data_IF_691949554176
#
_entry.id   IF_691949554176
#
_cell.length_a   1.000
_cell.length_b   1.000
_cell.length_c   1.000
_cell.angle_alpha   90.00
_cell.angle_beta   90.00
_cell.angle_gamma   90.00
#
_symmetry.space_group_name_H-M   'P 1'
#
loop_
_entity.id
_entity.type
_entity.pdbx_description
1 polymer ?
#
# COMPACT_ATOMS: atom_id res chain seq x y z
N UNK A 1 -4.91 39.45 -28.12
CA UNK A 1 -5.84 37.92 -28.63
C UNK A 1 -6.75 37.46 -27.98
N UNK A 2 -7.81 37.26 -28.63
CA UNK A 2 -9.27 36.80 -28.08
C UNK A 2 -9.09 36.08 -26.88
N UNK A 3 -9.81 35.98 -25.47
CA UNK A 3 -9.41 35.83 -24.34
C UNK A 3 -9.21 34.50 -24.34
N UNK A 4 -9.34 33.52 -24.84
CA UNK A 4 -10.21 32.33 -24.71
C UNK A 4 -9.04 31.18 -26.11
N UNK A 5 -8.71 31.45 -26.92
CA UNK A 5 -7.63 30.73 -27.78
C UNK A 5 -6.11 30.64 -28.04
N UNK A 6 -5.71 29.20 -27.97
CA UNK A 6 -4.81 29.07 -27.92
C UNK A 6 -4.04 29.33 -29.43
N UNK A 7 -3.21 29.62 -30.19
CA UNK A 7 -2.84 29.57 -31.69
C UNK A 7 -1.78 28.64 -31.80
N UNK A 8 -1.95 27.68 -32.74
CA UNK A 8 -0.81 26.92 -33.34
C UNK A 8 0.83 27.66 -34.06
N UNK A 9 0.43 28.77 -33.60
CA UNK A 9 1.84 29.79 -34.31
C UNK A 9 1.50 31.33 -33.90
N UNK A 10 2.68 31.54 -33.87
CA UNK A 10 2.96 32.89 -33.05
C UNK A 10 3.10 34.22 -33.86
N UNK A 11 3.27 33.89 -35.08
CA UNK A 11 3.49 35.31 -36.22
C UNK A 11 2.40 35.23 -37.06
N UNK A 12 2.07 34.06 -37.62
CA UNK A 12 0.94 34.42 -38.51
C UNK A 12 -0.10 32.98 -38.46
N UNK A 13 -0.96 33.20 -37.14
CA UNK A 13 -1.87 31.98 -36.64
C UNK A 13 -3.14 31.52 -37.86
N UNK A 14 -3.33 30.76 -38.23
CA UNK A 14 -4.35 30.16 -39.15
C UNK A 14 -5.09 28.68 -38.32
N UNK A 15 -4.58 28.38 -36.85
CA UNK A 15 -5.42 27.27 -36.74
C UNK A 15 -5.17 27.77 -35.24
N UNK A 16 -5.91 27.47 -34.35
CA UNK A 16 -6.33 27.62 -32.77
C UNK A 16 -6.91 26.50 -32.24
N UNK A 17 -6.48 26.64 -30.70
CA UNK A 17 -7.57 25.68 -29.97
C UNK A 17 -8.13 26.25 -28.93
N UNK A 18 -9.28 26.24 -28.01
CA UNK A 18 -9.75 26.14 -26.95
C UNK A 18 -8.73 26.24 -26.02
N UNK A 19 -8.77 26.94 -24.59
CA UNK A 19 -7.73 26.73 -23.48
C UNK A 19 -8.63 25.58 -23.31
N UNK A 20 -9.78 25.46 -23.02
CA UNK A 20 -11.04 24.26 -22.60
C UNK A 20 -10.08 22.87 -22.91
N UNK A 21 -10.68 22.94 -24.56
CA UNK A 21 -9.44 21.74 -25.51
C UNK A 21 -8.43 21.69 -25.00
N UNK A 22 -7.26 21.89 -24.84
CA UNK A 22 -5.96 21.88 -23.97
C UNK A 22 -5.89 21.08 -22.23
N UNK A 23 -7.02 21.96 -21.69
CA UNK A 23 -6.96 21.72 -20.36
C UNK A 23 -7.42 20.30 -20.19
N UNK A 24 -8.54 20.06 -21.13
CA UNK A 24 -9.53 18.82 -21.28
C UNK A 24 -8.45 18.09 -21.54
N UNK A 25 -7.35 17.85 -22.58
CA UNK A 25 -6.27 17.00 -23.49
C UNK A 25 -5.67 16.37 -21.98
N UNK A 26 -4.77 18.01 -21.75
CA UNK A 26 -3.81 17.70 -20.45
C UNK A 26 -4.34 16.70 -19.55
N UNK A 27 -5.66 17.45 -19.00
CA UNK A 27 -6.13 16.26 -17.71
C UNK A 27 -6.53 14.92 -18.10
N UNK A 28 -6.68 14.92 -19.35
CA UNK A 28 -6.92 13.18 -19.25
C UNK A 28 -5.80 12.70 -19.58
N UNK A 29 -4.92 13.23 -20.59
CA UNK A 29 -3.56 12.22 -20.75
C UNK A 29 -2.74 12.31 -19.28
N UNK A 30 -2.96 13.24 -18.39
CA UNK A 30 -2.70 12.74 -17.19
C UNK A 30 -3.02 12.06 -16.12
N UNK A 31 -3.88 11.41 -16.53
CA UNK A 31 -4.97 10.48 -15.48
C UNK A 31 -5.07 8.83 -16.54
N UNK A 32 -5.39 9.09 -17.76
CA UNK A 32 -6.08 7.87 -18.54
C UNK A 32 -4.59 7.27 -19.45
N UNK A 33 -5.08 6.61 -20.53
CA UNK A 33 -4.18 5.64 -21.25
C UNK A 33 -4.58 6.45 -22.53
N UNK A 34 -4.54 7.99 -22.70
CA UNK A 34 -5.24 8.43 -24.14
C UNK A 34 -4.09 9.29 -24.57
N UNK A 35 -3.97 8.96 -25.76
CA UNK A 35 -2.97 9.09 -27.21
C UNK A 35 -3.46 10.74 -27.42
N UNK A 36 -2.90 11.49 -27.86
CA UNK A 36 -3.72 12.94 -28.80
C UNK A 36 -4.61 12.32 -29.92
N UNK A 37 -3.95 12.06 -30.63
CA UNK A 37 -4.62 11.03 -32.21
C UNK A 37 -6.25 10.56 -31.52
N UNK A 38 -6.25 9.31 -30.29
CA UNK A 38 -7.44 8.91 -30.08
C UNK A 38 -8.41 10.37 -29.52
N UNK A 39 -7.56 11.19 -29.05
CA UNK A 39 -8.85 12.29 -28.76
C UNK A 39 -9.12 13.25 -29.73
N UNK A 40 -8.00 13.19 -30.84
CA UNK A 40 -8.46 14.17 -32.01
C UNK A 40 -9.60 13.34 -33.03
N UNK A 41 -9.68 12.17 -33.07
CA UNK A 41 -10.77 11.43 -33.73
C UNK A 41 -11.88 11.47 -32.74
N UNK A 42 -12.06 11.34 -31.45
CA UNK A 42 -12.98 11.44 -31.15
C UNK A 42 -14.00 12.85 -30.52
N UNK A 43 -12.91 14.16 -30.98
CA UNK A 43 -13.26 15.72 -31.50
C UNK A 43 -14.08 15.39 -32.89
N UNK A 44 -13.38 14.93 -33.51
CA UNK A 44 -14.07 14.74 -34.95
C UNK A 44 -15.70 13.67 -34.76
N UNK A 45 -15.83 12.44 -34.33
CA UNK A 45 -16.62 12.08 -33.93
C UNK A 45 -17.66 12.71 -33.38
N UNK A 46 -17.46 13.19 -32.33
CA UNK A 46 -17.89 14.68 -31.94
C UNK A 46 -18.83 15.32 -32.50
N UNK A 47 -18.02 16.00 -33.77
CA UNK A 47 -18.33 17.09 -34.21
C UNK A 47 -19.38 16.85 -36.03
N UNK A 48 -18.59 15.64 -36.34
CA UNK A 48 -19.56 14.83 -37.66
C UNK A 48 -19.15 13.08 -37.14
N UNK A 49 -20.05 12.75 -36.92
CA UNK A 49 -20.14 11.45 -36.48
C UNK A 49 -20.09 10.34 -37.68
N UNK A 50 -20.91 11.16 -38.78
CA UNK A 50 -21.00 10.10 -39.98
C UNK A 50 -20.37 10.36 -41.15
N UNK A 51 -19.15 11.46 -40.80
CA UNK A 51 -17.81 12.10 -41.92
C UNK A 51 -18.59 12.06 -43.12
N UNK A 52 -19.84 13.35 -43.19
CA UNK A 52 -20.48 14.03 -44.10
C UNK A 52 -19.79 15.15 -44.81
N UNK A 53 -19.09 15.43 -43.73
CA UNK A 53 -18.51 16.83 -43.76
C UNK A 53 -16.90 16.69 -43.81
N UNK A 54 -16.43 17.36 -44.86
CA UNK A 54 -14.74 17.59 -45.13
C UNK A 54 -14.49 18.39 -44.06
N UNK A 55 -13.69 17.83 -42.59
CA UNK A 55 -13.09 18.20 -41.99
C UNK A 55 -11.32 18.35 -42.40
N UNK A 56 -10.57 19.57 -42.36
CA UNK A 56 -8.84 19.43 -42.14
C UNK A 56 -8.58 19.23 -41.07
N UNK A 57 -6.99 18.16 -41.31
CA UNK A 57 -6.43 17.44 -41.08
C UNK A 57 -5.49 18.47 -39.78
N UNK A 58 -5.52 18.41 -39.10
CA UNK A 58 -5.44 19.89 -37.54
C UNK A 58 -4.71 18.88 -36.53
N UNK A 59 -4.23 17.32 -37.07
CA UNK A 59 -3.75 16.82 -35.69
C UNK A 59 -2.06 17.31 -35.96
N UNK A 60 -1.64 17.91 -36.21
CA UNK A 60 0.15 18.28 -36.01
C UNK A 60 0.04 19.90 -35.63
N UNK A 61 -0.84 20.57 -35.76
CA UNK A 61 -1.70 21.81 -35.11
C UNK A 61 -1.60 21.76 -33.60
N UNK A 62 -2.56 20.74 -33.65
CA UNK A 62 -2.95 20.45 -31.84
C UNK A 62 -1.62 19.83 -31.09
N UNK A 63 -0.93 19.26 -32.04
CA UNK A 63 -0.07 18.47 -31.18
C UNK A 63 1.53 19.50 -30.72
N UNK A 64 1.42 20.68 -31.23
CA UNK A 64 2.31 21.86 -31.27
C UNK A 64 1.57 22.41 -30.04
N UNK A 65 0.30 22.81 -30.29
CA UNK A 65 0.20 23.53 -29.29
C UNK A 65 -0.42 22.55 -27.46
N UNK A 66 -0.56 21.37 -27.63
CA UNK A 66 -0.60 20.58 -26.27
C UNK A 66 0.86 20.68 -25.80
N UNK A 67 2.23 20.62 -27.11
CA UNK A 67 3.74 20.36 -26.06
C UNK A 67 3.17 21.81 -25.50
N UNK A 68 3.03 23.28 -26.03
CA UNK A 68 3.58 24.58 -25.96
C UNK A 68 2.67 24.50 -24.50
N UNK A 69 1.39 24.01 -24.43
CA UNK A 69 0.79 24.25 -23.35
C UNK A 69 1.14 23.40 -21.86
N UNK A 70 1.48 22.22 -22.23
CA UNK A 70 2.62 21.45 -21.22
C UNK A 70 3.09 22.26 -20.41
N UNK A 71 4.41 22.83 -21.55
CA UNK A 71 5.81 23.31 -21.31
C UNK A 71 5.22 24.44 -19.98
N UNK A 72 4.42 25.45 -20.79
CA UNK A 72 3.78 26.46 -19.78
C UNK A 72 3.43 26.16 -18.80
N UNK A 73 2.81 24.85 -18.66
CA UNK A 73 1.88 24.48 -17.18
C UNK A 73 2.86 23.98 -15.74
N UNK A 74 4.16 23.62 -16.42
CA UNK A 74 5.27 22.80 -16.31
C UNK A 74 6.20 24.37 -15.34
N UNK A 75 6.33 25.02 -15.90
CA UNK A 75 6.71 26.24 -15.69
C UNK A 75 6.07 26.83 -14.73
N UNK A 76 4.36 27.34 -15.10
CA UNK A 76 4.28 27.82 -14.17
C UNK A 76 3.77 27.17 -12.54
N UNK A 77 3.67 25.85 -12.41
CA UNK A 77 4.03 24.59 -11.44
C UNK A 77 5.32 25.51 -10.84
N UNK A 78 6.30 25.39 -11.10
CA UNK A 78 7.54 25.81 -10.82
C UNK A 78 7.68 27.24 -10.19
N UNK A 79 6.68 27.87 -10.70
CA UNK A 79 6.64 29.02 -10.58
C UNK A 79 7.83 30.24 -10.97
N UNK A 80 8.30 29.51 -12.16
CA UNK A 80 9.32 29.96 -13.19
C UNK A 80 9.31 31.41 -13.64
N UNK A 81 7.78 31.68 -13.79
CA UNK A 81 6.99 32.98 -14.30
C UNK A 81 7.45 34.27 -13.38
N UNK A 82 7.30 33.83 -12.13
CA UNK A 82 7.80 34.97 -11.23
C UNK A 82 9.70 35.23 -10.97
N UNK A 83 9.84 34.06 -11.44
CA UNK A 83 11.72 34.52 -11.26
C UNK A 83 11.91 36.16 -12.17
N UNK A 84 12.69 36.86 -11.37
CA UNK A 84 13.29 38.09 -11.61
C UNK A 84 13.99 37.84 -12.80
N UNK A 85 15.00 37.02 -13.53
CA UNK A 85 15.38 36.25 -14.19
C UNK A 85 14.98 36.28 -15.91
N UNK A 86 13.55 35.13 -14.83
CA UNK A 86 12.67 34.98 -16.33
C UNK A 86 12.69 33.79 -16.65
N UNK A 87 11.59 33.34 -17.40
CA UNK A 87 11.70 31.68 -17.63
C UNK A 87 13.03 31.52 -18.33
N UNK A 88 13.61 31.96 -19.61
CA UNK A 88 14.74 31.66 -20.05
C UNK A 88 16.01 31.36 -19.58
N UNK A 89 16.19 32.37 -18.16
CA UNK A 89 17.44 31.56 -17.24
C UNK A 89 16.84 30.37 -16.80
N UNK A 90 15.95 29.66 -16.72
CA UNK A 90 15.96 28.12 -16.02
C UNK A 90 16.54 27.17 -16.51
N UNK A 91 17.53 26.61 -15.32
CA UNK A 91 19.00 25.63 -15.51
C UNK A 91 18.34 24.57 -15.60
N UNK A 92 18.57 23.50 -15.79
CA UNK A 92 18.39 21.73 -15.67
C UNK A 92 18.24 21.38 -14.08
N UNK A 93 17.05 21.08 -14.23
CA UNK A 93 17.09 20.43 -12.43
C UNK A 93 16.69 21.57 -11.96
N UNK A 94 16.28 22.61 -12.25
CA UNK A 94 15.47 24.04 -11.35
C UNK A 94 14.05 23.71 -11.64
N UNK A 95 13.52 23.00 -12.56
CA UNK A 95 11.92 22.64 -11.84
C UNK A 95 11.32 21.53 -11.47
N UNK A 96 12.75 20.67 -10.92
CA UNK A 96 12.24 19.43 -10.00
C UNK A 96 11.85 19.72 -8.67
N UNK A 97 10.74 19.17 -7.99
CA UNK A 97 10.32 19.33 -6.67
C UNK A 97 11.69 18.78 -5.91
N UNK A 98 11.87 19.88 -4.88
CA UNK A 98 12.90 19.62 -4.15
C UNK A 98 12.18 19.03 -2.82
N UNK A 99 12.42 17.81 -2.24
CA UNK A 99 11.78 17.06 -0.83
C UNK A 99 12.38 17.88 -0.15
N UNK A 100 11.23 18.53 0.87
CA UNK A 100 11.51 19.29 2.04
C UNK A 100 11.81 18.28 2.78
N UNK A 101 11.34 16.71 3.04
CA UNK A 101 12.14 16.10 4.46
C UNK A 101 13.95 15.83 4.08
N UNK A 102 14.00 16.67 2.84
CA UNK A 102 15.96 16.64 2.73
C UNK A 102 16.59 17.71 2.93
N UNK A 103 17.80 17.28 3.63
CA UNK A 103 18.46 18.36 4.58
C UNK A 103 18.76 19.30 3.15
N UNK A 104 18.68 20.79 3.90
CA UNK A 104 18.59 21.49 2.93
C UNK A 104 19.57 22.97 3.47
N UNK A 105 20.67 23.09 3.61
CA UNK A 105 21.58 24.20 3.87
C UNK A 105 21.02 25.23 4.22
N UNK A 106 20.86 26.01 4.98
CA UNK A 106 20.41 27.41 5.44
C UNK A 106 18.72 27.49 5.63
N UNK A 107 17.98 26.45 5.41
CA UNK A 107 16.34 26.56 4.98
C UNK A 107 16.47 25.26 6.62
N UNK A 108 16.57 23.96 6.40
CA UNK A 108 16.34 23.01 7.65
C UNK A 108 17.42 22.34 7.93
N UNK A 109 18.58 22.82 8.43
CA UNK A 109 19.72 22.61 8.75
C UNK A 109 20.26 23.47 9.68
N UNK A 110 20.56 23.22 10.81
CA UNK A 110 21.14 24.46 11.96
C UNK A 110 22.20 24.97 11.45
N UNK A 111 22.64 26.19 11.78
CA UNK A 111 23.78 26.94 11.74
C UNK A 111 25.14 26.08 12.35
N UNK A 112 26.38 25.96 11.13
CA UNK A 112 27.48 25.05 12.03
C UNK A 112 27.29 23.26 11.65
N UNK A 113 26.27 23.51 11.11
CA UNK A 113 26.18 21.76 10.45
C UNK A 113 26.96 21.31 10.41
N UNK A 114 28.02 22.10 9.53
CA UNK A 114 29.44 21.02 8.72
C UNK A 114 30.47 20.64 9.85
N UNK A 115 30.26 21.41 10.93
CA UNK A 115 30.99 21.24 12.21
C UNK A 115 30.43 20.35 12.97
N UNK A 116 29.44 20.10 13.26
CA UNK A 116 28.65 18.67 14.36
C UNK A 116 28.74 17.52 14.04
N UNK A 117 29.88 16.90 14.09
CA UNK A 117 30.17 15.75 13.41
C UNK A 117 29.00 14.31 13.90
N UNK A 118 28.63 14.99 14.95
CA UNK A 118 27.24 13.81 15.91
C UNK A 118 26.29 13.99 15.08
N UNK A 119 25.75 15.23 14.71
CA UNK A 119 24.39 15.70 14.58
C UNK A 119 24.59 15.97 12.28
N UNK A 120 25.48 15.45 12.21
CA UNK A 120 25.62 15.83 10.39
C UNK A 120 24.70 15.04 9.66
N UNK A 121 23.89 15.94 8.81
CA UNK A 121 23.06 15.02 8.52
C UNK A 121 23.51 13.33 7.96
N UNK A 122 25.09 12.87 6.82
CA UNK A 122 25.82 11.99 6.18
C UNK A 122 25.44 10.64 7.74
N UNK A 123 25.77 11.29 9.37
CA UNK A 123 25.88 10.53 10.36
C UNK A 123 24.06 9.82 10.68
N UNK A 124 22.92 10.49 10.31
CA UNK A 124 21.73 9.57 10.48
C UNK A 124 21.74 8.71 10.03
N UNK A 125 20.74 7.58 10.45
CA UNK A 125 20.90 6.32 10.23
C UNK A 125 19.56 5.82 9.20
N UNK A 126 18.98 6.85 8.96
CA UNK A 126 17.66 6.99 8.19
C UNK A 126 17.22 7.71 6.70
N UNK A 127 18.42 7.52 5.91
CA UNK A 127 17.92 7.68 5.07
C UNK A 127 17.91 7.06 3.77
N UNK A 128 16.68 7.95 2.45
CA UNK A 128 15.98 6.77 1.42
C UNK A 128 16.67 5.79 0.81
N UNK A 129 16.54 5.07 0.35
CA UNK A 129 16.93 4.05 -0.49
C UNK A 129 17.52 4.49 -1.87
N UNK A 130 18.77 4.76 -1.56
CA UNK A 130 19.67 4.89 -3.11
C UNK A 130 20.72 3.39 -3.23
N UNK A 131 20.13 2.77 -4.36
CA UNK A 131 20.82 1.39 -4.77
C UNK A 131 21.04 1.94 -6.12
N UNK A 132 22.57 1.97 -6.58
CA UNK A 132 23.44 1.89 -7.42
C UNK A 132 22.72 0.48 -8.12
N UNK A 133 22.20 1.32 -9.51
CA UNK A 133 22.02 0.29 -10.74
C UNK A 133 22.27 -1.00 -10.96
N UNK A 134 23.84 -0.49 -11.13
CA UNK A 134 24.61 -1.69 -11.71
C UNK A 134 25.04 -2.51 -10.78
N UNK A 135 25.50 -2.45 -9.51
CA UNK A 135 25.39 -3.68 -8.35
C UNK A 135 24.36 -4.03 -8.14
N UNK A 136 23.32 -3.54 -7.81
CA UNK A 136 21.50 -4.08 -7.50
C UNK A 136 21.46 -4.91 -8.61
N UNK A 137 21.30 -4.97 -9.98
CA UNK A 137 21.25 -5.68 -10.81
C UNK A 137 21.59 -6.95 -11.22
N UNK A 138 23.19 -6.45 -11.12
CA UNK A 138 23.99 -7.86 -10.74
C UNK A 138 23.54 -8.46 -9.65
N UNK A 139 23.24 -8.12 -8.39
CA UNK A 139 23.11 -8.53 -7.47
C UNK A 139 21.68 -10.06 -7.46
N UNK A 140 20.67 -8.98 -8.09
CA UNK A 140 19.78 -9.85 -8.31
C UNK A 140 19.68 -11.10 -9.00
N UNK A 141 20.21 -11.00 -10.17
CA UNK A 141 20.59 -12.11 -10.93
C UNK A 141 21.26 -13.64 -10.20
N UNK A 142 21.23 -13.10 -8.56
CA UNK A 142 22.27 -14.17 -8.04
C UNK A 142 21.07 -15.00 -7.43
N UNK A 143 19.68 -14.29 -7.07
CA UNK A 143 18.81 -14.33 -6.45
C UNK A 143 17.11 -14.66 -6.77
N UNK A 144 17.30 -14.62 -8.22
CA UNK A 144 15.66 -14.79 -8.90
C UNK A 144 15.92 -15.57 -9.99
N UNK A 145 15.43 -16.41 -9.73
CA UNK A 145 15.01 -18.43 -10.80
C UNK A 145 13.82 -17.43 -11.61
N UNK A 146 14.00 -17.55 -12.69
CA UNK A 146 12.92 -17.26 -13.82
C UNK A 146 11.59 -17.48 -13.60
N UNK A 147 11.27 -18.23 -13.29
CA UNK A 147 9.85 -18.44 -12.51
C UNK A 147 9.23 -17.84 -12.13
N UNK A 148 9.90 -16.85 -10.98
CA UNK A 148 9.35 -15.86 -9.74
C UNK A 148 8.95 -14.94 -10.80
N UNK A 149 9.68 -14.41 -11.59
CA UNK A 149 9.27 -13.29 -12.87
C UNK A 149 7.64 -13.00 -13.15
N UNK A 150 7.13 -13.78 -13.30
CA UNK A 150 5.53 -14.16 -13.22
C UNK A 150 4.15 -13.85 -12.59
N UNK A 151 5.39 -14.02 -11.19
CA UNK A 151 4.18 -13.68 -10.29
C UNK A 151 3.53 -12.61 -9.84
N UNK A 152 4.87 -11.51 -9.65
CA UNK A 152 4.47 -9.78 -9.96
C UNK A 152 4.54 -9.06 -11.23
N UNK A 153 5.17 -9.49 -12.35
CA UNK A 153 5.00 -8.91 -13.30
C UNK A 153 4.42 -8.96 -14.37
N UNK A 154 3.23 -8.66 -14.33
CA UNK A 154 2.71 -9.06 -15.89
C UNK A 154 3.80 -9.20 -17.27
N UNK A 155 3.79 -10.03 -18.12
CA UNK A 155 4.99 -10.04 -18.87
C UNK A 155 4.77 -9.14 -20.10
N UNK A 156 3.76 -8.59 -20.49
CA UNK A 156 4.23 -7.55 -21.53
C UNK A 156 4.90 -5.82 -20.86
N UNK A 157 5.35 -6.10 -19.53
CA UNK A 157 5.76 -4.69 -18.70
C UNK A 157 7.39 -5.46 -18.67
N UNK A 158 8.30 -6.63 -19.06
CA UNK A 158 9.55 -6.76 -18.73
C UNK A 158 10.59 -5.34 -19.91
N UNK A 159 10.54 -5.51 -20.66
CA UNK A 159 10.91 -4.32 -21.79
C UNK A 159 10.91 -2.95 -21.37
N UNK A 160 9.71 -2.61 -20.38
CA UNK A 160 9.59 -1.38 -19.86
C UNK A 160 10.44 -0.35 -18.81
N UNK A 161 10.37 -2.09 -17.67
CA UNK A 161 11.25 -1.27 -16.44
C UNK A 161 12.37 -1.42 -16.81
N UNK A 162 13.28 -2.52 -17.45
CA UNK A 162 14.60 -2.70 -17.80
C UNK A 162 15.49 -1.37 -18.52
N UNK A 163 14.44 -0.04 -18.68
CA UNK A 163 15.23 0.45 -19.06
C UNK A 163 14.83 2.07 -18.87
N UNK A 164 13.66 2.20 -17.37
CA UNK A 164 12.94 3.11 -17.05
C UNK A 164 12.70 3.07 -15.42
N UNK A 165 12.77 2.03 -14.89
CA UNK A 165 13.06 1.91 -13.26
C UNK A 165 14.00 3.32 -12.64
N UNK A 166 14.56 3.85 -13.89
CA UNK A 166 15.68 4.64 -13.46
C UNK A 166 14.88 5.92 -12.77
N UNK A 167 13.43 5.97 -13.56
CA UNK A 167 12.75 8.07 -13.14
C UNK A 167 12.19 7.82 -11.58
N UNK A 168 11.85 6.72 -10.79
CA UNK A 168 11.72 6.73 -9.04
C UNK A 168 13.36 6.74 -8.51
N UNK A 169 13.95 6.74 -9.04
CA UNK A 169 15.37 6.64 -7.99
C UNK A 169 16.71 7.64 -8.72
N UNK A 170 16.01 8.41 -9.95
CA UNK A 170 16.79 9.69 -10.85
C UNK A 170 16.21 11.01 -10.57
N UNK A 171 15.64 11.40 -9.64
CA UNK A 171 15.33 12.86 -9.18
C UNK A 171 16.69 13.61 -9.16
N UNK A 172 17.90 12.65 -9.45
CA UNK A 172 19.12 13.48 -9.51
C UNK A 172 19.97 13.01 -10.73
N UNK A 173 19.93 13.95 -11.60
CA UNK A 173 21.32 13.51 -13.17
C UNK A 173 22.48 13.65 -11.65
N UNK A 174 23.21 12.34 -12.21
CA UNK A 174 24.55 11.95 -12.17
C UNK A 174 25.55 13.77 -12.14
N UNK A 175 25.04 14.33 -12.96
CA UNK A 175 25.25 15.66 -13.19
C UNK A 175 24.47 17.00 -12.43
N UNK A 176 23.69 16.43 -11.20
CA UNK A 176 23.15 17.54 -10.41
C UNK A 176 24.65 17.51 -9.13
N UNK A 177 24.94 16.11 -9.01
CA UNK A 177 25.63 15.91 -7.95
C UNK A 177 27.00 16.51 -8.24
N UNK A 178 27.71 16.95 -9.57
CA UNK A 178 28.95 17.27 -10.22
C UNK A 178 28.40 18.99 -10.29
N UNK A 179 27.41 19.40 -10.04
CA UNK A 179 27.43 21.40 -9.89
C UNK A 179 27.71 21.44 -8.60
N UNK A 180 28.35 21.32 -7.91
CA UNK A 180 29.25 22.02 -6.75
C UNK A 180 28.45 21.55 -5.51
N UNK A 181 28.29 20.52 -4.80
CA UNK A 181 27.85 20.16 -3.60
C UNK A 181 28.58 18.62 -3.53
N UNK A 182 29.08 18.83 -2.13
CA UNK A 182 29.70 17.50 -1.99
C UNK A 182 28.59 15.85 -2.06
N UNK A 183 28.89 15.57 -2.97
CA UNK A 183 28.56 13.65 -2.91
C UNK A 183 29.46 13.52 -1.81
N UNK A 184 27.64 13.30 -0.63
CA UNK A 184 28.36 12.48 0.88
C UNK A 184 29.28 11.41 0.68
N UNK A 185 30.30 11.25 0.99
CA UNK A 185 31.13 10.23 0.80
C UNK A 185 30.58 9.35 1.80
N UNK A 186 29.35 8.34 1.43
CA UNK A 186 28.90 7.11 1.95
C UNK A 186 29.75 5.77 1.80
N UNK A 187 30.52 5.55 2.59
CA UNK A 187 31.13 4.38 2.96
C UNK A 187 29.92 3.20 1.94
N UNK A 188 30.07 2.24 1.21
CA UNK A 188 29.52 1.24 1.18
C UNK A 188 29.13 0.35 2.45
N UNK A 189 29.51 0.85 3.27
CA UNK A 189 29.41 -0.07 4.74
C UNK A 189 28.50 0.57 5.77
N UNK A 190 27.98 1.94 5.33
CA UNK A 190 27.15 2.82 5.91
C UNK A 190 25.52 2.57 5.61
N UNK A 191 25.45 1.81 3.97
CA UNK A 191 24.47 1.45 3.45
C UNK A 191 24.11 0.30 4.20
N UNK A 192 22.36 0.74 4.81
CA UNK A 192 21.94 -0.41 4.97
C UNK A 192 20.31 -1.22 3.62
N UNK A 193 20.47 -2.17 3.11
CA UNK A 193 19.46 -2.37 2.52
C UNK A 193 18.32 -2.89 2.83
N UNK A 194 17.41 -2.27 2.30
CA UNK A 194 15.76 -2.73 3.23
C UNK A 194 15.00 -2.79 1.91
N UNK A 195 13.79 -4.09 2.15
CA UNK A 195 12.88 -4.52 1.25
C UNK A 195 11.72 -3.67 1.75
N UNK A 196 11.22 -3.02 1.18
CA UNK A 196 9.59 -2.16 0.55
C UNK A 196 8.58 -3.63 1.29
N UNK A 197 7.55 -2.40 2.34
CA UNK A 197 6.85 -3.57 3.02
C UNK A 197 6.04 -4.30 2.33
N UNK A 198 5.72 -3.62 1.00
CA UNK A 198 4.39 -4.90 0.45
C UNK A 198 5.43 -5.88 0.05
N UNK A 199 6.31 -5.84 -0.81
CA UNK A 199 7.43 -6.51 -1.15
C UNK A 199 7.85 -7.51 -0.39
N UNK A 200 8.07 -7.28 0.90
CA UNK A 200 8.79 -8.24 2.08
C UNK A 200 7.82 -8.98 2.18
N UNK A 201 7.06 -9.51 1.94
CA UNK A 201 6.21 -10.73 1.75
C UNK A 201 6.72 -11.83 1.05
N UNK A 202 7.07 -11.33 -0.01
CA UNK A 202 7.63 -12.40 -1.34
C UNK A 202 8.38 -12.89 -0.97
N UNK A 203 9.47 -12.27 -0.29
CA UNK A 203 11.36 -12.32 -0.06
C UNK A 203 11.50 -13.60 1.65
N UNK A 204 10.00 -13.76 1.34
CA UNK A 204 9.94 -14.96 2.48
C UNK A 204 10.45 -14.74 4.04
N UNK A 205 9.94 -15.49 4.85
CA UNK A 205 10.85 -15.44 6.15
C UNK A 205 11.71 -15.00 6.70
N UNK A 206 13.59 -15.73 6.22
CA UNK A 206 14.93 -15.34 5.88
C UNK A 206 14.53 -13.96 5.85
N UNK A 207 14.21 -13.15 4.64
CA UNK A 207 14.49 -11.83 5.00
C UNK A 207 13.38 -10.99 5.65
N UNK A 208 12.05 -11.10 6.13
CA UNK A 208 11.22 -10.63 6.79
C UNK A 208 11.69 -9.25 8.20
N UNK A 209 12.48 -9.84 9.14
CA UNK A 209 13.00 -9.19 10.45
C UNK A 209 14.22 -8.60 10.00
N UNK A 210 15.24 -9.19 8.97
CA UNK A 210 16.36 -8.92 8.81
C UNK A 210 16.39 -7.21 7.85
N UNK A 211 15.47 -7.19 6.78
CA UNK A 211 15.02 -5.96 6.12
C UNK A 211 13.79 -5.66 5.73
N UNK A 212 13.25 -5.46 7.03
CA UNK A 212 11.49 -4.77 7.29
C UNK A 212 12.57 -3.36 7.44
N UNK A 213 11.94 -2.47 6.31
CA UNK A 213 11.32 -0.63 7.41
C UNK A 213 11.29 -0.67 8.52
N UNK A 214 10.10 -1.11 8.80
CA UNK A 214 9.06 -1.25 10.33
C UNK A 214 10.35 -1.49 11.12
N UNK A 215 11.01 -2.69 11.37
CA UNK A 215 11.86 -3.13 11.86
C UNK A 215 13.04 -2.39 12.20
N UNK A 216 14.06 -1.46 11.53
CA UNK A 216 14.77 -0.91 11.47
C UNK A 216 15.12 -0.12 12.53
N UNK A 217 15.91 0.34 13.28
CA UNK A 217 16.06 1.42 14.30
C UNK A 217 16.28 2.68 13.06
N UNK A 218 15.94 3.64 14.00
CA UNK A 218 15.67 5.42 13.58
C UNK A 218 14.99 5.15 12.37
N UNK A 219 14.26 4.08 11.90
CA UNK A 219 12.88 4.25 10.99
C UNK A 219 11.76 4.19 11.25
N UNK A 220 11.48 6.01 11.48
CA UNK A 220 9.49 5.59 11.73
C UNK A 220 8.33 4.88 10.95
N UNK A 221 7.19 4.58 11.35
CA UNK A 221 6.43 4.13 10.54
C UNK A 221 6.52 4.63 9.28
N UNK A 222 7.05 4.32 8.06
CA UNK A 222 6.54 4.72 6.71
C UNK A 222 5.61 3.80 6.11
N UNK A 223 4.66 4.79 5.29
CA UNK A 223 3.84 4.04 4.46
C UNK A 223 4.95 2.91 3.58
N UNK A 224 5.60 3.13 2.73
CA UNK A 224 6.53 2.57 1.94
C UNK A 224 6.19 2.30 0.52
N UNK A 225 4.76 2.07 0.21
CA UNK A 225 4.15 2.27 -0.84
C UNK A 225 4.16 3.13 -2.02
N UNK A 226 5.12 4.40 -1.78
CA UNK A 226 5.14 5.56 -2.84
C UNK A 226 5.55 4.96 -4.12
N UNK A 227 6.70 4.22 -4.32
CA UNK A 227 7.06 3.35 -5.21
C UNK A 227 5.70 2.86 -6.05
N UNK A 228 5.66 2.43 -5.86
CA UNK A 228 4.25 1.36 -6.36
C UNK A 228 3.11 2.16 -6.80
N UNK A 229 2.68 2.93 -6.08
CA UNK A 229 1.96 4.17 -6.62
C UNK A 229 2.11 5.07 -7.48
N UNK A 230 3.63 5.21 -7.73
CA UNK A 230 3.97 5.86 -8.96
C UNK A 230 4.38 4.50 -10.06
N UNK A 231 4.15 3.56 -10.07
CA UNK A 231 3.91 2.60 -11.41
C UNK A 231 2.36 2.71 -11.50
N UNK A 232 1.72 3.20 -10.62
CA UNK A 232 0.08 2.77 -10.97
C UNK A 232 0.07 4.05 -11.92
N UNK A 233 0.38 5.13 -11.81
CA UNK A 233 0.46 6.36 -12.39
C UNK A 233 1.19 6.13 -13.90
N UNK A 234 2.47 5.64 -13.72
CA UNK A 234 3.39 5.17 -14.91
C UNK A 234 2.22 4.56 -15.95
N UNK A 235 2.11 3.20 -15.58
CA UNK A 235 0.74 2.27 -16.31
C UNK A 235 0.24 3.02 -17.16
N UNK A 236 -0.33 4.11 -16.93
CA UNK A 236 -1.15 4.88 -17.63
C UNK A 236 -0.60 5.92 -18.91
N UNK A 237 1.22 6.07 -18.83
CA UNK A 237 2.34 6.40 -19.42
C UNK A 237 2.54 5.52 -20.59
N UNK A 238 2.62 4.09 -20.10
CA UNK A 238 3.28 3.50 -20.74
C UNK A 238 2.51 2.77 -22.38
N UNK A 239 1.27 2.73 -22.26
CA UNK A 239 0.47 3.11 -23.72
C UNK A 239 0.55 3.84 -24.23
N UNK A 240 1.07 5.35 -24.03
CA UNK A 240 0.65 6.45 -24.60
C UNK A 240 1.68 6.75 -24.74
N UNK A 241 3.08 6.33 -24.46
CA UNK A 241 4.90 6.62 -25.12
C UNK A 241 4.87 5.40 -25.88
N UNK A 242 4.16 4.45 -26.14
CA UNK A 242 4.76 2.98 -26.67
C UNK A 242 4.97 3.36 -28.23
N UNK A 243 4.21 4.14 -29.01
CA UNK A 243 4.82 4.84 -30.57
C UNK A 243 5.43 5.67 -30.43
N UNK A 244 6.32 6.55 -29.42
CA UNK A 244 6.69 7.67 -29.21
C UNK A 244 8.08 8.14 -29.81
N UNK A 245 8.77 8.70 -30.29
CA UNK A 245 10.09 8.75 -30.75
C UNK A 245 10.59 9.47 -29.49
N UNK A 246 11.93 8.87 -28.72
CA UNK A 246 12.70 9.11 -27.78
C UNK A 246 12.31 10.31 -26.71
N UNK A 247 12.28 11.89 -27.50
CA UNK A 247 12.83 12.89 -27.22
C UNK A 247 10.97 13.16 -26.49
N UNK A 248 10.01 12.95 -27.38
CA UNK A 248 8.49 12.67 -27.44
C UNK A 248 8.44 12.19 -26.21
N UNK A 249 8.82 11.28 -25.86
CA UNK A 249 8.73 10.17 -24.62
C UNK A 249 9.13 10.74 -23.07
N UNK A 250 10.22 11.28 -23.50
CA UNK A 250 10.99 11.48 -22.46
C UNK A 250 9.85 13.49 -21.49
N UNK A 251 9.31 14.07 -22.84
CA UNK A 251 8.39 15.40 -22.42
C UNK A 251 7.45 14.58 -21.79
N UNK A 252 6.72 13.36 -22.25
CA UNK A 252 5.24 13.40 -21.64
C UNK A 252 5.44 12.43 -20.05
N UNK A 253 6.88 11.79 -19.98
CA UNK A 253 6.88 11.32 -18.90
C UNK A 253 7.55 12.41 -17.62
N UNK A 254 8.21 13.36 -18.05
CA UNK A 254 8.61 14.61 -17.24
C UNK A 254 6.90 15.75 -17.26
N UNK A 255 6.05 15.23 -17.90
CA UNK A 255 4.90 15.95 -17.83
C UNK A 255 4.07 15.12 -16.67
N UNK A 256 3.41 14.04 -16.97
CA UNK A 256 3.00 12.74 -16.25
C UNK A 256 4.12 13.01 -14.50
N UNK A 257 5.16 12.96 -14.27
CA UNK A 257 6.13 13.07 -13.06
C UNK A 257 5.22 14.22 -12.16
N UNK A 258 5.58 15.27 -13.41
CA UNK A 258 5.66 16.71 -12.65
C UNK A 258 4.37 16.90 -12.13
N UNK A 259 3.21 16.35 -12.71
CA UNK A 259 2.00 16.19 -12.32
C UNK A 259 1.67 15.23 -11.28
N UNK A 260 2.02 14.69 -11.24
CA UNK A 260 2.29 13.48 -9.94
C UNK A 260 3.10 14.62 -8.40
N UNK A 261 3.64 14.78 -9.12
CA UNK A 261 4.70 15.56 -8.06
C UNK A 261 4.00 17.04 -7.32
N UNK A 262 3.02 17.55 -8.44
CA UNK A 262 2.97 19.13 -7.58
C UNK A 262 1.46 18.92 -7.12
N UNK A 263 0.43 18.16 -6.90
CA UNK A 263 -0.65 18.02 -5.77
C UNK A 263 0.22 17.36 -4.55
N UNK A 264 1.23 16.92 -4.34
CA UNK A 264 2.05 16.05 -3.40
C UNK A 264 2.49 17.30 -2.30
N UNK A 265 2.82 18.50 -3.49
CA UNK A 265 3.68 19.69 -2.96
C UNK A 265 2.40 20.55 -2.55
N UNK A 266 1.91 20.81 -3.78
CA UNK A 266 0.90 21.75 -2.31
C UNK A 266 -0.26 21.43 -1.87
N UNK A 267 -0.46 19.98 -1.64
CA UNK A 267 -1.66 19.22 -0.58
C UNK A 267 -0.50 18.66 0.73
N UNK A 268 0.49 19.09 0.69
CA UNK A 268 1.96 18.59 1.64
C UNK A 268 1.14 19.24 3.17
N UNK A 269 1.15 20.50 2.97
CA UNK A 269 0.82 21.22 4.75
C UNK A 269 -0.97 20.57 5.24
N UNK A 270 -2.32 20.34 3.82
CA UNK A 270 -3.32 19.48 4.64
C UNK A 270 -2.78 18.61 4.74
N UNK A 271 -2.39 17.32 3.96
CA UNK A 271 -2.02 16.29 4.45
C UNK A 271 -0.94 15.75 5.57
N UNK A 272 0.00 16.58 6.17
CA UNK A 272 0.82 16.55 7.21
C UNK A 272 -0.08 16.55 8.46
N UNK A 273 -0.74 17.79 8.21
CA UNK A 273 -1.55 18.38 9.35
C UNK A 273 -2.74 17.34 10.00
N UNK A 274 -3.42 16.78 8.59
CA UNK A 274 -4.16 15.61 9.09
C UNK A 274 -3.56 14.14 9.72
N UNK A 275 -2.25 13.95 8.98
CA UNK A 275 -1.27 13.08 9.56
C UNK A 275 -1.07 13.14 10.69
N UNK A 276 -0.55 14.65 11.28
CA UNK A 276 -0.37 14.81 12.46
C UNK A 276 -1.50 14.77 13.86
N UNK A 277 -2.58 15.26 13.34
CA UNK A 277 -3.89 15.55 14.53
C UNK A 277 -4.29 13.50 14.42
N UNK A 278 -4.17 12.82 13.87
CA UNK A 278 -4.01 11.38 13.42
C UNK A 278 -2.85 10.53 14.55
N UNK A 279 -1.88 10.82 14.49
CA UNK A 279 -0.54 10.87 14.91
C UNK A 279 -0.63 11.38 16.34
N UNK A 280 -1.36 12.10 17.00
CA UNK A 280 -1.19 12.64 18.31
C UNK A 280 -2.54 11.51 18.68
N UNK A 281 -3.64 11.46 18.53
CA UNK A 281 -4.22 10.34 18.80
C UNK A 281 -4.09 9.25 19.04
N UNK A 282 -3.56 8.68 18.21
CA UNK A 282 -2.98 7.20 17.88
C UNK A 282 -1.76 7.17 18.89
N UNK A 283 -0.54 7.88 19.34
CA UNK A 283 0.40 7.86 19.91
C UNK A 283 -0.20 7.73 21.48
N UNK A 284 -1.52 8.60 21.84
CA UNK A 284 -1.95 8.61 23.52
C UNK A 284 -2.23 7.14 23.90
N UNK A 285 -3.28 6.62 22.67
CA UNK A 285 -3.66 5.13 22.33
C UNK A 285 -2.95 3.92 22.31
N UNK A 286 -1.55 3.84 21.77
CA UNK A 286 -0.31 3.53 21.31
C UNK A 286 0.25 3.21 23.12
N UNK A 287 0.75 4.47 23.56
CA UNK A 287 1.24 4.50 24.72
C UNK A 287 0.60 3.46 25.77
N UNK A 288 -0.63 4.05 25.82
CA UNK A 288 -1.53 3.30 26.98
C UNK A 288 -1.62 1.78 26.90
N UNK A 289 -1.73 1.36 25.73
CA UNK A 289 -1.63 0.13 25.26
C UNK A 289 -0.40 -0.80 25.60
N UNK A 290 0.69 0.18 25.13
CA UNK A 290 1.99 -0.76 25.98
C UNK A 290 2.37 -0.47 27.14
N UNK A 291 2.16 0.67 27.66
CA UNK A 291 2.08 0.04 29.25
C UNK A 291 1.28 -0.62 29.86
N UNK A 292 -0.23 -0.39 29.70
CA UNK A 292 -0.82 -1.95 30.00
C UNK A 292 0.02 -3.19 29.71
N UNK A 293 0.34 -3.57 28.37
CA UNK A 293 1.22 -4.61 27.65
C UNK A 293 2.13 -4.97 28.91
N UNK A 294 2.76 -4.00 29.03
CA UNK A 294 4.43 -4.26 29.76
C UNK A 294 3.95 -4.30 31.41
N UNK A 295 2.68 -3.96 31.78
CA UNK A 295 2.71 -3.75 33.55
C UNK A 295 1.93 -5.64 33.43
N UNK A 296 1.13 -5.75 32.40
CA UNK A 296 0.50 -7.23 32.43
C UNK A 296 1.65 -8.32 32.05
N UNK A 297 3.08 -8.45 31.15
CA UNK A 297 3.92 -9.01 30.85
C UNK A 297 4.74 -9.15 32.06
N UNK A 298 5.09 -7.97 33.07
CA UNK A 298 5.87 -7.68 34.08
C UNK A 298 5.06 -8.71 35.53
N UNK A 299 3.81 -8.91 35.32
CA UNK A 299 2.97 -9.41 36.81
C UNK A 299 3.08 -10.78 36.17
N UNK A 300 3.02 -11.38 34.89
CA UNK A 300 2.55 -12.91 34.21
C UNK A 300 4.09 -13.60 34.30
N UNK A 301 5.33 -12.66 33.55
CA UNK A 301 6.49 -13.33 33.51
C UNK A 301 7.44 -12.24 33.41
N UNK A 302 7.86 -11.68 35.26
CA UNK A 302 8.68 -11.05 35.97
C UNK A 302 9.87 -11.37 34.55
N UNK A 303 10.58 -9.90 34.38
CA UNK A 303 12.14 -9.82 33.92
C UNK A 303 11.92 -10.45 32.14
N UNK A 304 11.16 -10.45 31.37
CA UNK A 304 10.63 -11.25 30.42
C UNK A 304 11.38 -9.95 29.19
N UNK A 305 10.95 -8.26 30.11
CA UNK A 305 10.89 -7.35 28.66
C UNK A 305 12.50 -6.96 28.82
N UNK A 306 13.24 -7.03 30.14
CA UNK A 306 14.53 -6.69 30.38
C UNK A 306 15.40 -8.13 29.10
N UNK A 307 14.82 -9.53 29.02
CA UNK A 307 15.79 -10.54 28.47
C UNK A 307 15.98 -10.04 26.54
N UNK A 308 14.11 -9.62 26.41
CA UNK A 308 13.68 -9.05 25.36
C UNK A 308 14.53 -8.07 24.55
N UNK A 309 14.88 -7.06 25.57
CA UNK A 309 15.54 -5.84 25.47
C UNK A 309 17.28 -6.22 24.98
N UNK A 310 17.42 -7.05 25.41
CA UNK A 310 18.96 -7.95 25.83
C UNK A 310 19.04 -8.61 24.64
N UNK A 311 18.31 -9.42 23.81
CA UNK A 311 18.15 -9.87 22.52
C UNK A 311 18.20 -8.85 21.04
N UNK A 312 17.28 -8.48 21.50
CA UNK A 312 17.40 -6.98 20.09
C UNK A 312 18.45 -6.20 20.28
N UNK A 313 19.05 -5.72 21.22
CA UNK A 313 20.18 -5.10 21.42
C UNK A 313 21.52 -6.10 20.86
N UNK A 314 21.31 -7.31 20.96
CA UNK A 314 22.35 -7.71 20.65
C UNK A 314 22.02 -8.31 18.89
N UNK A 315 20.37 -8.26 18.48
CA UNK A 315 20.63 -8.73 16.86
C UNK A 315 20.43 -7.71 16.44
N UNK A 316 20.13 -6.38 16.74
CA UNK A 316 20.73 -5.18 15.99
C UNK A 316 21.80 -4.67 15.77
N UNK A 317 23.05 -5.37 16.34
CA UNK A 317 24.71 -5.23 16.21
C UNK A 317 25.08 -6.42 15.44
N UNK A 318 24.02 -8.07 15.75
CA UNK A 318 24.51 -8.63 14.47
C UNK A 318 23.68 -9.48 14.25
N UNK A 319 22.74 -9.20 13.18
CA UNK A 319 21.51 -9.83 12.35
C UNK A 319 22.12 -11.44 12.28
N UNK A 320 23.04 -11.88 12.94
CA UNK A 320 23.58 -13.55 12.74
C UNK A 320 22.67 -13.88 14.30
N UNK A 321 22.93 -13.15 15.24
CA UNK A 321 22.20 -13.67 16.16
C UNK A 321 20.42 -14.39 16.26
N UNK A 322 19.54 -14.75 17.21
CA UNK A 322 18.63 -15.01 17.29
C UNK A 322 17.28 -13.97 17.11
N UNK A 323 16.89 -13.48 16.41
CA UNK A 323 15.47 -12.70 15.85
C UNK A 323 14.35 -12.91 17.14
N UNK A 324 13.47 -12.12 18.16
CA UNK A 324 12.67 -11.66 18.69
C UNK A 324 11.32 -11.32 17.37
N UNK A 325 11.51 -10.80 16.26
CA UNK A 325 10.63 -10.73 15.76
C UNK A 325 10.36 -11.92 14.49
N UNK A 326 10.84 -12.78 14.12
CA UNK A 326 11.35 -14.49 13.71
C UNK A 326 10.42 -15.12 14.41
N UNK A 327 8.68 -15.42 14.23
CA UNK A 327 7.70 -16.22 15.09
C UNK A 327 8.36 -17.49 14.35
N UNK A 328 8.71 -18.15 15.44
CA UNK A 328 9.05 -19.98 15.35
C UNK A 328 7.62 -20.19 15.80
N UNK A 329 6.43 -20.31 14.83
CA UNK A 329 5.65 -20.64 15.02
C UNK A 329 5.23 -22.02 14.47
N UNK A 330 5.22 -23.02 15.31
CA UNK A 330 4.60 -24.70 14.48
C UNK A 330 3.69 -24.52 13.52
N UNK A 331 4.01 -24.88 12.37
CA UNK A 331 3.28 -25.29 11.31
C UNK A 331 1.68 -26.26 11.52
N UNK A 332 1.53 -25.87 12.59
CA UNK A 332 0.33 -26.45 13.21
C UNK A 332 -0.81 -26.07 12.37
N UNK A 333 -1.20 -26.16 11.52
CA UNK A 333 -2.29 -25.90 10.74
C UNK A 333 -4.23 -26.30 11.56
N UNK A 334 -4.57 -25.69 11.44
CA UNK A 334 -5.76 -26.49 12.48
C UNK A 334 -6.45 -27.51 11.80
N UNK A 335 -6.30 -27.98 10.65
CA UNK A 335 -6.70 -29.16 9.94
C UNK A 335 -5.52 -30.14 10.53
N UNK A 336 -4.52 -30.02 10.98
CA UNK A 336 -3.33 -30.95 11.27
C UNK A 336 -3.47 -31.27 12.65
N UNK A 337 -4.18 -30.16 13.19
CA UNK A 337 -4.68 -30.30 14.62
C UNK A 337 -5.70 -31.14 15.17
N UNK A 338 -6.64 -30.78 13.89
CA UNK A 338 -7.86 -31.75 13.92
C UNK A 338 -7.69 -33.38 14.05
N UNK A 339 -6.84 -33.29 12.82
CA UNK A 339 -6.28 -34.80 12.23
C UNK A 339 -6.17 -34.94 13.52
N UNK A 340 -4.68 -34.83 14.06
CA UNK A 340 -3.76 -34.94 15.27
C UNK A 340 -5.17 -35.68 16.41
N UNK A 341 -5.87 -34.40 16.72
CA UNK A 341 -6.95 -35.19 17.74
C UNK A 341 -7.74 -36.19 17.35
N UNK A 342 -8.59 -36.56 15.99
CA UNK A 342 -9.35 -37.52 15.61
C UNK A 342 -8.52 -38.99 15.69
N UNK A 343 -7.02 -38.96 15.69
CA UNK A 343 -6.70 -39.96 15.70
C UNK A 343 -6.50 -40.55 17.22
N UNK A 344 -6.14 -38.97 18.11
CA UNK A 344 -6.36 -39.78 19.48
C UNK A 344 -7.81 -40.07 20.06
N UNK A 345 -8.77 -39.61 19.57
CA UNK A 345 -10.50 -39.87 19.64
C UNK A 345 -10.21 -41.51 19.51
N UNK A 346 -10.14 -41.46 17.85
CA UNK A 346 -9.86 -43.07 17.36
C UNK A 346 -9.11 -44.41 18.23
N UNK A 347 -7.86 -43.36 18.69
CA UNK A 347 -7.36 -45.05 19.70
C UNK A 347 -7.81 -44.95 20.74
N UNK A 348 -8.28 -43.67 21.64
CA UNK A 348 -9.04 -43.63 23.06
C UNK A 348 -10.06 -44.56 23.07
N UNK A 349 -11.33 -44.35 22.00
CA UNK A 349 -12.41 -45.34 21.61
C UNK A 349 -12.93 -46.73 21.73
N UNK A 350 -11.27 -47.33 20.62
CA UNK A 350 -11.08 -48.00 19.85
C UNK A 350 -12.42 -48.26 18.91
N UNK A 351 -11.62 -49.16 18.11
CA UNK A 351 -11.99 -49.36 16.50
C UNK A 351 -13.65 -49.88 16.66
N UNK A 352 -14.09 -49.98 17.86
CA UNK A 352 -15.81 -50.08 17.48
C UNK A 352 -17.17 -49.30 17.88
N UNK A 353 -16.70 -48.09 17.97
CA UNK A 353 -17.61 -46.98 17.97
C UNK A 353 -18.86 -46.79 16.90
N UNK A 354 -19.87 -47.10 16.61
CA UNK A 354 -20.97 -47.22 16.11
C UNK A 354 -21.55 -45.38 16.40
N UNK A 355 -20.59 -44.76 16.96
CA UNK A 355 -21.21 -43.59 17.34
C UNK A 355 -21.01 -42.48 15.88
N UNK A 356 -21.90 -41.47 15.77
CA UNK A 356 -20.93 -40.25 14.60
C UNK A 356 -20.63 -39.56 14.93
N UNK A 357 -19.87 -39.34 16.35
CA UNK A 357 -19.50 -38.11 17.27
C UNK A 357 -18.40 -38.05 18.07
N UNK A 358 -17.49 -37.96 18.02
CA UNK A 358 -15.97 -37.48 18.84
C UNK A 358 -16.19 -36.73 19.87
N UNK A 359 -15.07 -36.87 21.05
CA UNK A 359 -15.33 -35.02 21.92
C UNK A 359 -14.60 -34.02 20.89
N UNK A 360 -13.30 -34.82 20.52
CA UNK A 360 -13.08 -33.22 19.48
C UNK A 360 -14.32 -32.71 18.56
N UNK A 361 -14.73 -33.47 17.64
CA UNK A 361 -16.22 -32.81 16.61
C UNK A 361 -16.71 -32.42 17.81
N UNK A 362 -17.17 -32.78 18.93
CA UNK A 362 -18.59 -32.07 19.30
C UNK A 362 -17.80 -30.23 19.94
N UNK A 363 -16.46 -30.42 20.82
CA UNK A 363 -15.84 -29.46 21.15
C UNK A 363 -15.78 -28.36 19.80
N UNK A 364 -15.59 -29.04 18.32
CA UNK A 364 -15.53 -28.47 17.10
C UNK A 364 -16.58 -27.65 16.74
N UNK A 365 -17.57 -28.06 17.24
CA UNK A 365 -18.92 -27.71 16.52
C UNK A 365 -19.63 -26.63 17.96
N UNK A 366 -19.05 -26.33 18.80
CA UNK A 366 -19.05 -25.45 19.70
C UNK A 366 -18.72 -24.31 19.15
N UNK A 367 -16.75 -24.41 18.78
CA UNK A 367 -16.28 -22.96 18.64
C UNK A 367 -17.04 -22.47 17.03
N UNK A 368 -17.52 -23.71 16.17
CA UNK A 368 -17.77 -23.03 15.05
C UNK A 368 -19.21 -22.75 15.07
N UNK A 369 -19.90 -22.76 15.96
CA UNK A 369 -21.89 -21.90 16.70
C UNK A 369 -21.10 -20.88 17.12
N UNK A 370 -20.18 -21.00 17.78
CA UNK A 370 -19.51 -19.68 18.30
C UNK A 370 -19.63 -18.26 17.51
N UNK A 371 -18.53 -18.72 16.54
CA UNK A 371 -18.05 -17.98 15.61
C UNK A 371 -19.42 -17.71 14.44
N UNK A 372 -20.26 -18.64 14.93
CA UNK A 372 -21.33 -17.85 13.93
C UNK A 372 -22.48 -17.26 14.58
N UNK A 373 -22.16 -17.24 15.53
CA UNK A 373 -23.22 -16.40 16.59
C UNK A 373 -22.25 -14.83 16.72
N UNK A 374 -21.01 -14.86 16.99
CA UNK A 374 -20.22 -13.71 16.96
C UNK A 374 -20.64 -12.89 15.28
N UNK A 375 -20.49 -13.57 14.08
CA UNK A 375 -20.75 -13.32 12.88
C UNK A 375 -22.07 -12.53 12.92
N UNK A 376 -22.61 -13.19 13.11
CA UNK A 376 -24.37 -12.76 12.70
C UNK A 376 -24.38 -11.52 13.48
N UNK A 377 -23.92 -11.83 14.92
CA UNK A 377 -23.96 -10.17 16.34
C UNK A 377 -23.72 -9.04 15.19
N UNK A 378 -22.38 -9.28 15.23
CA UNK A 378 -21.71 -8.16 14.37
C UNK A 378 -22.41 -7.84 13.17
N UNK A 379 -22.67 -8.54 12.59
CA UNK A 379 -23.75 -7.74 10.83
C UNK A 379 -24.52 -7.39 11.26
N UNK A 380 -25.75 -7.91 12.10
CA UNK A 380 -26.78 -6.90 12.67
C UNK A 380 -26.23 -5.26 12.96
N UNK A 381 -25.28 -5.91 14.50
CA UNK A 381 -25.17 -4.30 15.04
C UNK A 381 -24.58 -3.34 14.06
N UNK A 382 -24.06 -3.55 12.52
CA UNK A 382 -23.33 -3.10 12.12
C UNK A 382 -24.31 -2.48 11.02
N UNK A 383 -25.24 -3.08 10.50
CA UNK A 383 -26.75 -2.61 10.17
C UNK A 383 -28.04 -1.97 10.63
N UNK A 384 -27.84 -1.31 11.63
CA UNK A 384 -29.28 -0.29 12.22
C UNK A 384 -30.54 -0.58 11.20
N UNK A 385 -29.79 -0.19 10.13
CA UNK A 385 -30.97 -0.14 9.27
C UNK A 385 -31.17 -0.61 8.23
N UNK A 386 -31.21 -2.16 8.24
CA UNK A 386 -31.56 -3.12 7.31
C UNK A 386 -32.21 -2.83 6.21
N UNK A 387 -31.88 -3.64 4.86
CA UNK A 387 -32.85 -3.52 3.75
C UNK A 387 -33.75 -4.80 3.89
N UNK A 388 -35.32 -4.94 3.31
CA UNK A 388 -35.96 -6.09 3.52
C UNK A 388 -35.06 -7.63 3.21
N UNK A 389 -34.47 -7.31 2.16
CA UNK A 389 -33.34 -8.82 2.07
C UNK A 389 -32.40 -8.85 2.43
N UNK A 390 -31.83 -8.03 3.49
CA UNK A 390 -30.74 -8.16 4.57
C UNK A 390 -32.11 -8.70 5.43
N UNK A 391 -32.58 -8.17 6.09
CA UNK A 391 -33.46 -9.06 7.01
C UNK A 391 -34.22 -10.79 6.34
N UNK A 392 -34.21 -11.05 5.63
CA UNK A 392 -34.45 -12.34 5.04
C UNK A 392 -32.92 -12.80 5.04
N UNK A 393 -31.89 -13.00 5.23
CA UNK A 393 -30.70 -12.86 5.15
C UNK A 393 -30.03 -13.44 7.09
N UNK A 394 -30.67 -11.79 7.55
CA UNK A 394 -30.52 -12.55 9.03
C UNK A 394 -31.24 -13.61 9.43
N UNK A 395 -32.65 -13.75 8.93
CA UNK A 395 -33.19 -14.74 9.40
C UNK A 395 -32.66 -16.16 8.68
N UNK A 396 -32.66 -16.47 8.20
CA UNK A 396 -32.31 -17.46 7.02
C UNK A 396 -30.84 -17.88 7.77
N UNK A 397 -29.82 -17.21 8.68
CA UNK A 397 -29.13 -17.45 9.24
C UNK A 397 -29.23 -17.76 10.68
N UNK A 398 -30.30 -17.02 11.32
CA UNK A 398 -30.75 -17.01 13.16
C UNK A 398 -31.35 -18.64 12.78
N UNK A 399 -32.05 -19.07 11.73
CA UNK A 399 -32.86 -20.23 11.87
C UNK A 399 -31.71 -21.39 11.08
N UNK A 400 -30.29 -21.42 10.64
CA UNK A 400 -29.21 -22.00 10.80
C UNK A 400 -28.33 -22.37 12.21
N UNK A 401 -28.25 -21.01 12.89
CA UNK A 401 -27.75 -21.26 14.20
C UNK A 401 -28.57 -21.69 15.11
N UNK A 402 -29.87 -21.75 15.06
CA UNK A 402 -30.68 -22.50 16.08
C UNK A 402 -30.79 -23.90 16.12
N UNK A 403 -31.00 -24.23 14.93
CA UNK A 403 -30.83 -25.81 14.25
C UNK A 403 -29.46 -26.20 14.68
N UNK A 404 -28.03 -26.08 14.72
CA UNK A 404 -26.95 -26.19 14.79
C UNK A 404 -27.29 -25.70 16.72
N UNK A 405 -27.73 -25.22 17.19
CA UNK A 405 -27.86 -25.39 18.71
C UNK A 405 -28.44 -26.89 19.12
N UNK A 406 -29.26 -26.63 19.23
CA UNK A 406 -30.29 -27.95 18.74
C UNK A 406 -29.45 -28.98 18.93
N UNK A 407 -29.07 -29.31 17.70
CA UNK A 407 -27.88 -30.00 17.70
C UNK A 407 -26.83 -30.76 18.36
N UNK A 408 -26.16 -29.42 18.94
CA UNK A 408 -25.21 -28.94 20.20
C UNK A 408 -25.62 -29.21 21.12
N UNK A 409 -26.99 -29.29 21.84
CA UNK A 409 -27.53 -29.82 22.82
C UNK A 409 -27.88 -30.97 23.04
N UNK A 410 -28.65 -31.81 22.05
CA UNK A 410 -28.28 -33.19 22.28
C UNK A 410 -27.32 -34.11 21.96
N UNK A 411 -25.57 -33.20 21.46
CA UNK A 411 -24.76 -34.01 22.37
C UNK A 411 -24.51 -34.00 23.29
N UNK A 412 -24.59 -32.30 24.16
CA UNK A 412 -24.14 -32.03 25.45
C UNK A 412 -24.67 -33.19 26.27
N UNK A 413 -25.73 -33.49 26.28
CA UNK A 413 -26.38 -34.75 26.96
C UNK A 413 -25.57 -35.48 26.98
N UNK A 414 -24.78 -36.04 26.05
CA UNK A 414 -23.78 -37.56 26.41
C UNK A 414 -22.60 -36.79 26.41
N UNK A 415 -22.03 -35.77 26.60
CA UNK A 415 -20.44 -35.28 26.99
C UNK A 415 -20.63 -34.68 28.15
N UNK A 416 -21.78 -33.89 28.55
CA UNK A 416 -21.94 -32.93 29.62
C UNK A 416 -23.30 -33.22 30.44
N UNK A 417 -23.39 -34.62 31.20
CA UNK A 417 -24.41 -35.16 31.58
C UNK A 417 -25.45 -33.97 32.75
N UNK A 418 -24.67 -33.87 33.59
CA UNK A 418 -24.55 -32.95 34.69
C UNK A 418 -25.21 -31.45 34.08
N UNK A 419 -25.12 -31.17 33.04
CA UNK A 419 -25.92 -29.70 32.43
C UNK A 419 -27.61 -29.96 31.89
N UNK A 420 -27.93 -31.53 31.82
CA UNK A 420 -29.32 -31.64 31.54
C UNK A 420 -30.38 -31.06 32.23
N UNK A 421 -29.78 -31.34 33.45
CA UNK A 421 -30.91 -30.92 34.73
C UNK A 421 -31.25 -29.68 34.92
N UNK A 422 -29.93 -28.42 34.38
CA UNK A 422 -30.24 -26.94 34.41
C UNK A 422 -30.49 -26.10 33.40
N UNK A 423 -30.67 -26.73 31.94
CA UNK A 423 -30.97 -26.32 30.55
C UNK A 423 -32.23 -26.78 30.22
N UNK A 424 -32.74 -25.63 29.78
CA UNK A 424 -34.51 -25.67 29.05
C UNK A 424 -34.08 -26.94 28.34
N UNK A 425 -35.44 -27.45 27.69
CA UNK A 425 -35.52 -28.76 26.64
C UNK A 425 -35.12 -27.90 25.08
N UNK A 426 -34.25 -28.60 24.56
CA UNK A 426 -33.57 -27.85 23.45
C UNK A 426 -34.94 -27.84 22.42
N UNK A 427 -36.14 -28.41 22.11
CA UNK A 427 -37.22 -27.76 21.17
C UNK A 427 -37.95 -26.80 21.34
N UNK A 428 -38.08 -26.25 22.66
CA UNK A 428 -38.26 -24.65 23.09
C UNK A 428 -37.81 -23.59 22.52
N UNK A 429 -36.38 -23.67 21.94
CA UNK A 429 -35.93 -23.10 21.27
C UNK A 429 -36.20 -22.73 19.46
N UNK A 430 -36.87 -24.20 19.11
CA UNK A 430 -37.55 -24.09 17.69
C UNK A 430 -38.62 -23.31 17.59
N UNK A 431 -39.31 -23.68 18.64
CA UNK A 431 -40.35 -22.90 18.98
C UNK A 431 -41.14 -21.83 19.25
N UNK A 432 -39.77 -20.61 19.63
CA UNK A 432 -40.12 -19.14 20.12
C UNK A 432 -39.80 -18.97 19.06
N UNK A 433 -40.36 -17.62 18.77
CA UNK A 433 -40.03 -17.19 17.47
C UNK A 433 -39.27 -15.97 17.74
N UNK A 434 -39.27 -15.67 19.22
CA UNK A 434 -38.82 -14.23 19.76
C UNK A 434 -37.25 -14.37 20.64
N UNK A 435 -37.06 -16.06 20.80
CA UNK A 435 -35.53 -16.59 20.87
C UNK A 435 -34.81 -16.01 20.25
N UNK A 436 -33.62 -14.83 20.73
CA UNK A 436 -32.41 -14.31 19.56
C UNK A 436 -31.27 -15.70 19.47
N UNK A 437 -31.28 -16.56 18.63
CA UNK A 437 -30.51 -17.73 18.85
C UNK A 437 -29.27 -17.09 18.80
N UNK A 438 -28.61 -15.91 18.13
CA UNK A 438 -27.20 -15.16 18.31
C UNK A 438 -27.09 -14.75 19.80
N UNK A 439 -28.05 -14.56 20.77
CA UNK A 439 -27.90 -14.53 22.46
C UNK A 439 -27.66 -15.47 23.08
N UNK A 440 -28.32 -16.71 23.03
CA UNK A 440 -28.13 -18.24 23.30
C UNK A 440 -26.77 -18.22 24.01
N UNK A 441 -26.40 -17.99 25.33
CA UNK A 441 -25.13 -19.10 25.69
C UNK A 441 -25.15 -20.32 25.50
N UNK A 442 -23.86 -20.56 25.03
CA UNK A 442 -23.20 -21.76 24.34
C UNK A 442 -22.51 -22.24 25.81
N UNK A 443 -22.39 -23.09 26.23
CA UNK A 443 -21.58 -24.10 27.73
C UNK A 443 -20.64 -25.31 26.69
N UNK A 444 -19.30 -24.96 26.96
CA UNK A 444 -18.76 -25.78 26.61
C UNK A 444 -18.01 -26.79 27.74
N UNK A 445 -17.43 -27.94 27.67
CA UNK A 445 -16.68 -29.08 28.76
C UNK A 445 -15.21 -28.09 29.44
#
# INVERSE_FOLDING_TARGET
>A
MCHSWWPASTERPRSAATFTVLKQFQTLSLQGKLVIYDFYKSTELITDGLGVQRMPFCLAQLSLMVREYRHIKMLARASRGHDPAGIAATKRGEIAVHCRAWPQPGINLPEGWETDVENRPDAWPGWATFIDHAPYHEHLKNYIHKDEFEACIYPPYLPFLQHHVPLVCQLVDPGCLTTGGHSPNISREALIGKILQFHLKAHGRKCYARYSLRLTPGVGRVEGEAPERGWSILGCAAIQTKEMGPRARNNILDDICGFSNWPKVVESGNTLLKELVLAITESIYYWRTLQGLEEGLNEEHPGCIARWEVMLAEWERNPSKPCLYDSKELELTVNKVKLQLANEDHVRMGLSTSQPHTPTTFVMLGLELEELQCSLLRDIKAKPKATPLQLVGFQDRCLAVRRKIVYCRTLQVHYMPGLGSVLDEPALLLDDPDALAEAVRLFMP
#
